data_IF_051154684311
#
_entry.id   IF_051154684311
#
_cell.length_a   1.000
_cell.length_b   1.000
_cell.length_c   1.000
_cell.angle_alpha   90.00
_cell.angle_beta   90.00
_cell.angle_gamma   90.00
#
_symmetry.space_group_name_H-M   'P 1'
#
loop_
_entity.id
_entity.type
_entity.pdbx_description
1 polymer ?
#
# COMPACT_ATOMS: atom_id res chain seq x y z
N UNK A 1 -16.80 10.62 -58.59
CA UNK A 1 -18.06 10.88 -59.33
C UNK A 1 -18.85 10.25 -58.27
N UNK A 2 -19.50 10.53 -57.50
CA UNK A 2 -20.69 11.27 -57.43
C UNK A 2 -22.08 10.05 -56.86
N UNK A 3 -22.94 9.99 -56.40
CA UNK A 3 -23.69 10.51 -55.26
C UNK A 3 -23.85 10.12 -53.99
N UNK A 4 -24.14 11.33 -53.48
CA UNK A 4 -24.87 11.07 -51.80
C UNK A 4 -26.13 10.87 -52.14
N UNK A 5 -27.08 9.99 -50.94
CA UNK A 5 -28.60 10.73 -50.70
C UNK A 5 -29.04 10.41 -49.03
N UNK A 6 -28.91 11.24 -48.58
CA UNK A 6 -29.58 11.86 -47.15
C UNK A 6 -30.85 11.16 -47.33
N UNK A 7 -31.53 10.74 -46.06
CA UNK A 7 -32.98 11.06 -45.50
C UNK A 7 -33.28 9.68 -44.23
N UNK A 8 -33.75 10.04 -42.83
CA UNK A 8 -34.05 11.48 -42.60
C UNK A 8 -35.72 10.76 -42.31
N UNK A 9 -35.84 9.98 -40.81
CA UNK A 9 -37.00 10.35 -40.02
C UNK A 9 -37.36 10.79 -39.00
N UNK A 10 -38.06 11.99 -38.69
CA UNK A 10 -38.07 13.18 -37.50
C UNK A 10 -39.65 12.49 -37.24
N UNK A 11 -39.96 12.71 -36.28
CA UNK A 11 -40.92 13.35 -35.35
C UNK A 11 -41.08 12.85 -33.72
N UNK A 12 -41.16 14.06 -33.23
CA UNK A 12 -42.14 14.86 -32.56
C UNK A 12 -42.96 14.61 -32.12
N UNK A 13 -43.37 15.12 -30.68
CA UNK A 13 -43.06 16.20 -29.40
C UNK A 13 -44.42 16.33 -28.75
N UNK A 14 -43.43 17.00 -27.78
CA UNK A 14 -44.47 17.70 -26.52
C UNK A 14 -45.86 17.31 -25.66
N UNK A 15 -45.88 18.20 -24.68
CA UNK A 15 -45.62 17.98 -23.45
C UNK A 15 -46.85 18.52 -22.31
N UNK A 16 -46.15 18.57 -20.89
CA UNK A 16 -46.90 19.24 -19.74
C UNK A 16 -46.78 19.71 -18.69
N UNK A 17 -46.59 21.39 -18.50
CA UNK A 17 -46.10 21.92 -17.60
C UNK A 17 -47.72 22.55 -17.10
N UNK A 18 -47.93 22.75 -15.68
CA UNK A 18 -47.15 23.88 -14.97
C UNK A 18 -47.45 24.04 -13.61
N UNK A 19 -46.48 24.37 -12.44
CA UNK A 19 -47.37 25.57 -12.01
C UNK A 19 -45.95 26.77 -10.87
N UNK A 20 -46.47 28.12 -11.40
CA UNK A 20 -46.02 29.40 -11.53
C UNK A 20 -45.97 29.88 -9.79
N UNK A 21 -45.16 30.26 -9.39
CA UNK A 21 -44.75 31.79 -8.86
C UNK A 21 -43.78 32.63 -9.19
N UNK A 22 -44.24 34.01 -10.14
CA UNK A 22 -43.49 35.18 -10.21
C UNK A 22 -44.01 36.51 -9.35
N UNK A 23 -43.53 36.99 -8.95
CA UNK A 23 -43.31 38.47 -8.65
C UNK A 23 -42.31 38.93 -9.24
N UNK A 24 -42.24 39.52 -11.11
CA UNK A 24 -42.28 40.95 -11.09
C UNK A 24 -41.94 41.89 -10.21
N UNK A 25 -41.57 43.45 -10.35
CA UNK A 25 -40.97 43.74 -11.36
C UNK A 25 -39.55 45.39 -11.09
N UNK A 26 -38.31 45.54 -11.11
CA UNK A 26 -38.83 46.70 -12.42
C UNK A 26 -37.00 47.27 -12.78
N UNK A 27 -37.01 46.88 -14.34
CA UNK A 27 -36.34 47.90 -15.37
C UNK A 27 -34.98 48.88 -14.08
N UNK A 28 -33.85 49.15 -15.18
CA UNK A 28 -32.71 49.67 -15.20
C UNK A 28 -33.14 51.05 -15.83
N UNK A 29 -32.22 52.07 -15.74
CA UNK A 29 -30.86 51.53 -16.79
C UNK A 29 -29.55 52.51 -16.17
N UNK A 30 -28.60 52.19 -16.93
CA UNK A 30 -27.24 52.52 -16.99
C UNK A 30 -27.04 53.94 -16.82
N UNK A 31 -25.95 54.15 -16.39
CA UNK A 31 -24.67 55.25 -16.46
C UNK A 31 -23.23 55.13 -16.10
N UNK A 32 -22.25 55.28 -16.94
CA UNK A 32 -20.96 55.55 -16.53
C UNK A 32 -20.58 56.03 -15.31
N UNK A 33 -19.34 56.01 -14.94
CA UNK A 33 -18.25 56.61 -14.29
C UNK A 33 -17.03 56.35 -13.61
N UNK A 34 -15.79 56.11 -14.29
CA UNK A 34 -14.75 55.86 -13.28
C UNK A 34 -14.02 54.74 -12.42
N UNK A 35 -12.83 54.25 -12.83
CA UNK A 35 -12.27 52.93 -11.87
C UNK A 35 -11.12 53.78 -10.73
N UNK A 36 -10.46 52.77 -10.89
CA UNK A 36 -8.58 52.92 -9.98
C UNK A 36 -8.99 53.67 -8.57
N UNK A 37 -9.67 52.78 -7.89
CA UNK A 37 -9.18 53.04 -5.97
C UNK A 37 -10.01 51.81 -4.99
N UNK A 38 -8.85 50.70 -5.12
CA UNK A 38 -9.06 49.71 -4.39
C UNK A 38 -7.64 48.94 -4.62
N UNK A 39 -6.51 48.80 -4.13
CA UNK A 39 -5.56 48.14 -4.35
C UNK A 39 -4.83 49.19 -3.52
N UNK A 40 -5.02 49.15 -2.22
CA UNK A 40 -4.19 49.93 -1.43
C UNK A 40 -4.41 49.68 -0.05
N UNK A 41 -5.11 48.51 0.63
CA UNK A 41 -5.48 48.28 1.69
C UNK A 41 -5.11 46.78 1.77
N UNK A 42 -4.76 46.32 1.53
CA UNK A 42 -3.86 44.80 2.24
C UNK A 42 -2.31 44.69 2.16
N UNK A 43 -1.56 45.79 2.58
CA UNK A 43 0.20 45.70 3.15
C UNK A 43 0.32 45.97 4.47
N UNK A 44 -0.83 45.88 5.55
CA UNK A 44 -0.18 46.33 6.64
C UNK A 44 -1.15 45.80 8.12
N UNK A 45 -0.90 44.61 7.99
CA UNK A 45 -0.73 43.60 8.77
C UNK A 45 0.35 42.28 9.02
N UNK A 46 1.69 42.47 8.65
CA UNK A 46 2.76 41.88 9.24
C UNK A 46 3.94 42.11 10.13
N UNK A 47 3.38 42.17 11.16
CA UNK A 47 4.24 42.45 12.05
C UNK A 47 3.42 41.95 13.36
N UNK A 48 4.30 40.65 13.29
CA UNK A 48 4.06 39.36 14.80
C UNK A 48 5.26 38.96 14.45
N UNK A 49 6.69 38.54 15.25
CA UNK A 49 7.23 38.58 16.29
C UNK A 49 7.80 36.98 15.50
N UNK A 50 8.81 36.97 15.56
CA UNK A 50 10.28 36.15 15.32
C UNK A 50 10.93 36.76 16.00
N UNK A 51 11.09 35.92 17.34
CA UNK A 51 11.98 35.69 18.44
C UNK A 51 12.60 34.13 18.50
N UNK A 52 13.67 33.90 17.40
CA UNK A 52 14.42 32.93 18.16
C UNK A 52 15.97 33.09 17.90
N UNK A 53 15.99 33.32 19.63
CA UNK A 53 17.28 32.73 19.86
C UNK A 53 17.88 31.94 19.93
N UNK A 54 19.22 31.34 19.78
CA UNK A 54 19.82 30.27 20.47
C UNK A 54 20.86 29.50 19.05
N UNK A 55 22.18 30.46 18.85
CA UNK A 55 23.13 29.87 18.38
C UNK A 55 23.75 29.72 19.92
N UNK A 56 24.62 28.27 19.59
CA UNK A 56 25.90 27.93 20.76
C UNK A 56 26.20 26.64 19.79
N UNK A 57 27.66 27.37 19.49
CA UNK A 57 28.86 27.00 19.38
C UNK A 57 28.86 25.36 18.97
N UNK A 58 29.59 24.29 18.44
CA UNK A 58 30.80 23.05 18.10
C UNK A 58 31.22 22.89 19.42
N UNK A 59 31.11 21.93 19.65
CA UNK A 59 32.26 21.28 20.19
C UNK A 59 33.04 20.04 19.96
N UNK A 60 33.94 19.56 19.09
CA UNK A 60 34.25 18.29 19.01
C UNK A 60 34.51 17.59 20.20
N UNK A 61 34.21 15.94 20.29
CA UNK A 61 35.04 14.70 20.62
C UNK A 61 33.92 13.50 21.24
N UNK A 62 34.94 12.50 20.78
CA UNK A 62 34.90 11.09 21.62
C UNK A 62 33.36 10.32 21.03
N UNK A 63 33.74 9.42 19.91
CA UNK A 63 33.40 8.00 19.88
C UNK A 63 33.11 7.73 20.66
N UNK A 64 31.75 6.86 20.93
CA UNK A 64 31.31 5.80 21.48
C UNK A 64 29.84 5.34 20.34
N UNK A 65 30.12 4.69 19.07
CA UNK A 65 29.49 3.84 18.74
C UNK A 65 28.90 2.55 19.17
N UNK A 66 28.03 2.17 20.24
CA UNK A 66 27.38 1.53 20.20
C UNK A 66 26.04 0.89 19.45
N UNK A 67 26.72 0.52 17.84
CA UNK A 67 25.86 -0.04 17.37
C UNK A 67 25.04 -1.37 17.14
N UNK A 68 23.67 -0.75 18.07
CA UNK A 68 23.20 -2.28 18.49
C UNK A 68 22.02 -2.21 16.94
N UNK A 69 22.55 -2.72 16.25
CA UNK A 69 22.25 -2.75 15.08
C UNK A 69 21.59 -4.64 15.43
N UNK A 70 20.27 -4.69 15.21
CA UNK A 70 20.02 -6.16 15.00
C UNK A 70 20.87 -6.91 13.87
N UNK A 71 21.64 -8.13 14.11
CA UNK A 71 22.44 -8.69 13.68
C UNK A 71 21.09 -9.58 12.86
N UNK A 72 21.15 -9.54 11.55
CA UNK A 72 20.12 -10.00 10.44
C UNK A 72 20.36 -11.55 10.45
N UNK A 73 19.57 -12.24 10.81
CA UNK A 73 19.61 -13.83 10.88
C UNK A 73 20.50 -14.51 9.66
N UNK A 74 21.34 -14.72 9.71
CA UNK A 74 22.73 -15.16 8.72
C UNK A 74 22.22 -16.58 8.26
N UNK A 75 20.95 -17.35 8.04
CA UNK A 75 20.96 -18.21 7.43
C UNK A 75 19.22 -18.28 7.21
N UNK A 76 18.36 -18.60 6.44
CA UNK A 76 16.82 -19.49 6.30
C UNK A 76 17.06 -20.54 7.36
N UNK A 77 16.30 -20.69 8.22
CA UNK A 77 16.47 -22.42 8.93
C UNK A 77 15.79 -22.80 7.80
N UNK A 78 16.84 -24.44 7.76
CA UNK A 78 16.15 -25.49 6.56
C UNK A 78 15.02 -25.58 6.94
N UNK A 79 14.87 -26.11 5.63
CA UNK A 79 12.86 -26.84 5.96
C UNK A 79 13.08 -27.45 6.94
N UNK A 80 12.21 -28.05 7.56
CA UNK A 80 11.99 -29.22 8.62
C UNK A 80 11.54 -29.97 7.87
N UNK A 81 12.45 -31.10 8.22
CA UNK A 81 12.29 -32.17 7.37
C UNK A 81 11.04 -33.03 7.64
N UNK A 82 10.03 -33.91 6.34
CA UNK A 82 8.80 -34.12 6.53
C UNK A 82 9.00 -34.64 7.54
N UNK A 83 8.47 -35.30 8.86
CA UNK A 83 8.23 -36.58 9.54
C UNK A 83 8.71 -37.78 9.27
N UNK A 84 9.28 -38.60 9.55
CA UNK A 84 9.19 -39.86 9.03
C UNK A 84 8.10 -40.82 9.60
N UNK A 85 6.97 -41.20 9.26
CA UNK A 85 5.67 -41.60 9.59
C UNK A 85 5.81 -42.70 10.22
N UNK A 86 6.52 -43.65 10.35
CA UNK A 86 7.25 -45.05 10.70
C UNK A 86 7.81 -44.60 12.22
N UNK A 87 8.36 -43.53 12.33
CA UNK A 87 9.22 -43.81 14.07
C UNK A 87 8.43 -43.81 14.97
N UNK A 88 8.70 -45.17 15.78
CA UNK A 88 8.19 -45.70 17.33
C UNK A 88 8.26 -44.50 18.05
N UNK A 89 8.97 -43.26 17.76
CA UNK A 89 8.93 -42.24 18.92
C UNK A 89 8.33 -41.19 18.23
N UNK A 90 6.57 -41.13 18.48
CA UNK A 90 5.96 -40.16 18.24
C UNK A 90 6.37 -39.31 18.86
N UNK A 91 6.49 -38.11 19.13
CA UNK A 91 7.12 -36.99 19.93
C UNK A 91 5.36 -36.87 20.25
N UNK A 92 4.80 -36.62 21.58
CA UNK A 92 3.53 -36.24 21.92
C UNK A 92 3.42 -34.84 21.20
N UNK A 93 2.21 -35.17 20.45
CA UNK A 93 2.18 -33.56 19.50
C UNK A 93 1.95 -32.66 20.75
N UNK A 94 3.02 -31.68 21.21
CA UNK A 94 3.10 -30.82 21.85
C UNK A 94 1.80 -29.86 22.00
N UNK A 95 0.52 -30.00 22.18
CA UNK A 95 -0.87 -29.53 21.90
C UNK A 95 -0.39 -28.40 23.27
N UNK A 96 0.25 -27.70 23.89
CA UNK A 96 0.61 -26.81 24.50
C UNK A 96 0.78 -25.44 24.00
N UNK A 97 -0.10 -24.78 23.29
CA UNK A 97 0.45 -23.84 22.73
C UNK A 97 0.58 -22.70 23.21
N UNK A 98 2.07 -22.42 23.70
CA UNK A 98 2.24 -20.64 24.42
C UNK A 98 1.85 -19.77 23.55
N UNK A 99 1.16 -18.74 24.00
CA UNK A 99 1.24 -17.63 23.58
C UNK A 99 1.75 -16.85 22.62
N UNK A 100 1.32 -17.47 21.54
CA UNK A 100 2.22 -16.59 20.29
C UNK A 100 2.49 -15.27 20.38
N UNK A 101 2.34 -14.44 21.41
CA UNK A 101 3.08 -13.12 21.44
C UNK A 101 3.70 -13.11 22.62
N UNK A 102 3.56 -14.11 23.71
CA UNK A 102 4.00 -14.34 24.79
C UNK A 102 2.89 -13.30 25.56
N UNK A 103 3.72 -12.06 26.33
CA UNK A 103 2.74 -11.19 27.28
C UNK A 103 2.04 -10.15 26.41
N UNK A 104 2.12 -9.98 25.00
CA UNK A 104 1.64 -9.55 24.29
C UNK A 104 0.27 -10.05 23.16
N UNK A 105 0.39 -11.60 23.88
CA UNK A 105 -0.95 -11.90 23.32
C UNK A 105 -1.91 -11.51 24.06
N UNK A 106 -2.98 -11.28 22.86
CA UNK A 106 -4.23 -10.91 23.17
C UNK A 106 -5.71 -11.69 21.98
N UNK A 107 -6.47 -11.37 22.83
CA UNK A 107 -7.86 -11.79 22.19
C UNK A 107 -7.90 -11.50 20.61
N UNK A 108 -7.61 -11.88 19.25
CA UNK A 108 -7.90 -11.21 17.65
C UNK A 108 -8.89 -10.52 18.06
N UNK A 109 -9.15 -9.46 17.19
CA UNK A 109 -10.52 -8.56 16.82
C UNK A 109 -9.95 -8.86 15.30
N UNK A 110 -10.83 -9.76 15.08
CA UNK A 110 -11.52 -9.92 13.59
C UNK A 110 -11.59 -8.93 12.47
N UNK A 111 -12.42 -7.60 13.36
CA UNK A 111 -13.34 -6.73 12.92
C UNK A 111 -11.85 -5.45 11.97
N UNK A 112 -10.41 -5.68 12.84
CA UNK A 112 -8.94 -5.16 12.68
C UNK A 112 -8.30 -5.54 12.61
N UNK A 113 -7.90 -6.61 11.85
CA UNK A 113 -6.47 -6.97 11.72
C UNK A 113 -5.36 -6.51 11.40
N UNK A 114 -4.19 -6.69 11.79
CA UNK A 114 -3.14 -5.96 12.04
C UNK A 114 -3.04 -4.34 12.33
N UNK A 115 -4.12 -3.57 12.77
CA UNK A 115 -4.46 -2.71 12.98
C UNK A 115 -4.52 -2.38 14.53
N UNK A 116 -4.19 -3.96 15.72
CA UNK A 116 -4.30 -3.78 17.09
C UNK A 116 -2.83 -3.46 17.14
N UNK A 117 -2.74 -2.48 18.55
CA UNK A 117 -1.38 -2.38 19.02
C UNK A 117 -0.71 -2.88 20.14
N UNK A 118 0.23 -3.37 20.22
CA UNK A 118 0.92 -4.29 20.74
C UNK A 118 0.70 -4.13 22.51
N UNK A 119 -0.05 -4.91 23.31
CA UNK A 119 -0.91 -4.39 24.35
C UNK A 119 0.75 -3.92 24.85
N UNK A 120 0.66 -2.66 25.88
CA UNK A 120 2.20 -2.79 26.59
C UNK A 120 2.84 -1.99 25.81
N UNK A 121 2.60 -1.67 24.45
CA UNK A 121 4.14 -0.71 23.99
C UNK A 121 4.53 0.60 24.38
N UNK A 122 5.44 0.33 24.63
CA UNK A 122 5.89 1.53 25.54
C UNK A 122 5.75 2.70 24.84
N UNK A 123 5.66 3.77 25.54
CA UNK A 123 5.24 5.45 24.94
C UNK A 123 6.40 5.53 24.29
N UNK A 124 7.37 5.52 24.34
CA UNK A 124 8.76 5.84 23.79
C UNK A 124 8.75 5.25 21.88
N UNK A 125 7.69 3.98 22.34
CA UNK A 125 7.78 3.56 21.21
C UNK A 125 6.29 3.59 19.91
N UNK A 126 5.54 3.72 20.92
CA UNK A 126 4.39 4.85 19.99
C UNK A 126 4.09 5.45 18.59
N UNK A 127 5.65 6.78 18.45
CA UNK A 127 5.85 7.20 17.37
C UNK A 127 6.13 5.96 16.15
N UNK A 128 6.48 4.95 16.70
CA UNK A 128 6.96 3.82 15.43
C UNK A 128 5.66 3.18 14.86
N UNK A 129 4.30 3.47 15.19
CA UNK A 129 2.98 2.33 15.34
C UNK A 129 2.75 3.50 13.34
N UNK A 130 2.65 4.28 13.42
CA UNK A 130 1.73 5.15 11.99
C UNK A 130 3.27 4.51 10.99
N UNK A 131 4.60 4.69 11.48
CA UNK A 131 5.61 4.81 10.26
C UNK A 131 5.81 3.31 9.78
N UNK A 132 5.23 2.04 10.59
CA UNK A 132 5.29 0.68 10.46
C UNK A 132 3.94 0.56 9.74
N UNK A 133 3.08 1.06 9.81
CA UNK A 133 2.12 0.81 9.04
C UNK A 133 2.07 1.42 7.79
N UNK A 134 2.47 2.57 7.56
CA UNK A 134 2.99 2.95 6.87
C UNK A 134 3.72 2.07 5.21
N UNK A 135 4.97 1.43 5.93
CA UNK A 135 5.85 0.42 5.43
C UNK A 135 4.73 -0.52 4.76
N UNK A 136 4.02 -1.12 5.58
CA UNK A 136 3.30 -2.38 5.18
C UNK A 136 1.97 -2.25 4.61
N UNK A 137 1.35 -1.10 3.84
CA UNK A 137 0.24 -0.66 3.00
C UNK A 137 1.13 0.11 2.11
N UNK A 138 2.07 0.73 2.30
CA UNK A 138 2.58 1.28 0.68
C UNK A 138 2.83 0.31 -0.22
N UNK A 139 2.85 0.73 -1.52
CA UNK A 139 2.84 0.00 -2.65
C UNK A 139 4.80 0.39 -2.93
N UNK A 140 5.30 -0.04 -3.33
CA UNK A 140 7.00 0.24 -3.44
C UNK A 140 7.36 0.32 -5.39
N UNK A 141 7.48 1.34 -5.33
CA UNK A 141 8.36 1.42 -6.73
C UNK A 141 9.45 1.28 -7.33
N UNK A 142 9.80 1.26 -9.13
CA UNK A 142 11.04 1.45 -9.38
C UNK A 142 11.92 2.76 -8.75
N UNK A 143 12.86 2.59 -8.37
CA UNK A 143 14.21 3.72 -8.29
C UNK A 143 13.48 4.48 -8.85
N UNK A 144 13.36 6.02 -8.39
CA UNK A 144 13.56 7.26 -8.67
C UNK A 144 12.33 7.44 -8.87
N UNK A 145 11.01 6.68 -9.24
CA UNK A 145 9.70 6.74 -9.71
C UNK A 145 9.06 7.20 -8.46
N UNK A 146 9.19 7.22 -7.47
CA UNK A 146 8.83 7.26 -6.33
C UNK A 146 9.21 8.21 -4.75
N UNK A 147 8.90 7.37 -3.69
CA UNK A 147 9.71 7.82 -2.67
C UNK A 147 11.07 7.25 -2.52
N UNK A 148 11.78 8.37 -2.47
CA UNK A 148 12.79 7.03 -1.83
C UNK A 148 12.94 6.02 -0.80
N UNK A 149 12.29 6.19 0.51
CA UNK A 149 12.15 5.28 1.40
C UNK A 149 11.21 4.13 1.13
N UNK A 150 10.59 4.01 -0.23
CA UNK A 150 9.59 2.86 -0.74
C UNK A 150 9.80 2.94 -2.51
N UNK A 151 10.97 2.88 -2.74
CA UNK A 151 11.74 2.22 -3.76
C UNK A 151 12.50 1.53 -4.16
N UNK A 152 13.22 1.02 -5.66
CA UNK A 152 14.30 0.05 -5.71
C UNK A 152 13.53 -1.46 -6.15
N UNK A 153 11.88 -1.27 -6.88
CA UNK A 153 11.07 -2.15 -7.20
C UNK A 153 11.83 -2.66 -8.42
N UNK A 154 12.50 -4.05 -8.51
CA UNK A 154 12.92 -4.05 -9.60
C UNK A 154 12.00 -4.43 -10.83
N UNK A 155 12.47 -5.03 -12.04
CA UNK A 155 11.48 -5.32 -13.26
C UNK A 155 10.29 -6.39 -13.33
N UNK A 156 11.21 -7.56 -12.27
CA UNK A 156 9.98 -8.88 -11.65
C UNK A 156 10.01 -9.04 -10.68
N UNK A 157 8.79 -9.12 -9.92
CA UNK A 157 8.64 -9.48 -8.32
C UNK A 157 7.22 -10.11 -8.16
N UNK A 158 7.03 -10.88 -6.91
CA UNK A 158 6.23 -11.56 -6.51
C UNK A 158 5.12 -10.46 -5.60
N UNK A 159 5.54 -9.45 -5.10
CA UNK A 159 4.87 -8.54 -4.11
C UNK A 159 5.51 -7.03 -4.18
N UNK A 160 4.79 -6.56 -4.50
CA UNK A 160 5.54 -4.69 -4.01
C UNK A 160 5.06 -3.94 -2.63
N UNK A 161 4.19 -4.70 -1.98
CA UNK A 161 3.34 -4.05 -0.47
C UNK A 161 3.49 -5.54 0.17
N UNK A 162 3.28 -5.17 1.46
CA UNK A 162 3.45 -6.59 2.55
C UNK A 162 1.78 -6.81 2.33
N UNK A 163 0.82 -5.83 1.69
CA UNK A 163 -0.32 -6.21 1.75
C UNK A 163 -1.34 -6.93 0.70
N UNK A 164 0.23 -6.98 -0.34
CA UNK A 164 -0.25 -8.04 -1.20
C UNK A 164 -0.39 -9.62 -1.35
N UNK A 165 0.43 -9.86 -0.05
CA UNK A 165 0.26 -11.22 0.28
C UNK A 165 -0.97 -11.42 1.86
N UNK A 166 -0.26 -10.15 2.47
CA UNK A 166 -1.20 -9.91 4.07
C UNK A 166 -2.55 -8.92 3.71
N UNK A 167 -3.34 -8.89 3.22
CA UNK A 167 -4.72 -8.25 3.00
C UNK A 167 -5.10 -7.84 4.86
N UNK A 168 -5.66 -6.75 4.81
CA UNK A 168 -6.12 -6.27 5.74
C UNK A 168 -7.03 -6.93 6.73
N UNK A 169 -7.45 -8.00 6.19
CA UNK A 169 -8.25 -8.73 6.74
C UNK A 169 -7.57 -9.97 7.42
N UNK A 170 -6.06 -10.18 7.70
CA UNK A 170 -5.49 -11.09 7.28
C UNK A 170 -4.82 -12.34 6.68
N UNK A 171 -3.99 -13.12 6.46
CA UNK A 171 -3.84 -13.73 5.49
C UNK A 171 -4.74 -14.00 4.26
N UNK A 172 -4.68 -12.81 2.63
CA UNK A 172 -5.31 -13.25 1.57
C UNK A 172 -5.56 -14.86 1.31
N UNK A 173 -6.97 -14.78 0.82
CA UNK A 173 -7.30 -16.09 -0.06
C UNK A 173 -6.35 -16.38 -1.10
N UNK A 174 -5.88 -18.30 -1.12
CA UNK A 174 -4.99 -18.76 -1.69
C UNK A 174 -5.83 -18.50 -3.24
N UNK A 175 -7.07 -18.58 -3.81
CA UNK A 175 -7.32 -18.38 -5.05
C UNK A 175 -9.04 -17.89 -4.65
N UNK A 176 -9.15 -16.91 -6.10
CA UNK A 176 -10.49 -16.83 -6.32
C UNK A 176 -11.51 -17.91 -6.45
N UNK A 177 -12.48 -17.64 -6.50
CA UNK A 177 -13.54 -18.38 -6.79
C UNK A 177 -13.70 -18.92 -8.64
N UNK A 178 -12.72 -18.50 -9.31
CA UNK A 178 -12.82 -18.89 -10.95
C UNK A 178 -10.87 -19.67 -11.12
N UNK A 179 -10.67 -19.76 -9.65
CA UNK A 179 -9.16 -20.87 -9.76
C UNK A 179 -8.19 -19.64 -10.05
N UNK A 180 -8.11 -18.35 -10.39
CA UNK A 180 -6.99 -18.05 -10.03
C UNK A 180 -6.47 -17.53 -8.72
N UNK A 181 -5.28 -17.81 -9.02
CA UNK A 181 -4.05 -17.56 -7.52
C UNK A 181 -4.17 -16.10 -7.37
N UNK A 182 -3.59 -15.92 -5.90
CA UNK A 182 -3.71 -14.66 -5.21
C UNK A 182 -2.37 -14.89 -4.69
N UNK A 183 -1.64 -13.88 -4.62
CA UNK A 183 -0.47 -13.34 -3.70
C UNK A 183 0.10 -13.84 -2.68
N UNK A 184 -0.97 -14.67 -1.84
CA UNK A 184 -1.10 -15.07 -0.60
C UNK A 184 -0.37 -16.61 -0.58
N UNK A 185 0.37 -17.12 -1.88
CA UNK A 185 0.91 -18.54 -1.89
C UNK A 185 2.18 -17.98 -3.31
N UNK A 186 3.20 -18.49 -2.56
CA UNK A 186 4.87 -18.29 -3.55
C UNK A 186 4.83 -19.72 -4.14
N UNK A 187 5.30 -19.23 -5.55
CA UNK A 187 5.59 -20.82 -6.10
C UNK A 187 7.02 -21.22 -6.54
N UNK A 188 7.65 -21.68 -5.66
CA UNK A 188 8.94 -22.27 -5.70
C UNK A 188 9.57 -23.53 -7.00
N UNK A 189 10.23 -23.11 -7.73
CA UNK A 189 11.08 -24.30 -8.65
C UNK A 189 12.41 -24.70 -8.58
N UNK A 190 12.17 -26.35 -8.39
CA UNK A 190 13.59 -26.87 -8.34
C UNK A 190 13.45 -28.57 -8.74
N UNK A 191 14.80 -28.76 -9.25
CA UNK A 191 14.60 -29.90 -9.06
C UNK A 191 14.60 -31.33 -8.06
N UNK A 192 14.66 -32.37 -8.83
CA UNK A 192 14.13 -34.09 -7.89
C UNK A 192 14.94 -33.52 -6.93
N UNK A 193 16.17 -32.62 -6.36
CA UNK A 193 16.94 -33.03 -5.23
C UNK A 193 16.37 -31.72 -4.69
N UNK A 194 15.17 -30.67 -4.83
CA UNK A 194 14.91 -29.70 -4.12
C UNK A 194 15.97 -28.20 -4.43
N UNK A 195 16.67 -28.75 -5.14
CA UNK A 195 17.44 -27.23 -5.56
C UNK A 195 17.01 -26.31 -6.67
N UNK A 196 17.34 -24.84 -6.49
CA UNK A 196 17.02 -24.07 -7.48
C UNK A 196 16.79 -24.04 -8.68
N UNK A 197 15.86 -23.61 -9.60
CA UNK A 197 15.74 -24.11 -11.08
C UNK A 197 17.26 -23.07 -11.35
N UNK A 198 18.25 -23.32 -12.51
CA UNK A 198 19.33 -23.11 -12.95
C UNK A 198 18.79 -21.56 -13.58
N UNK A 199 17.90 -21.13 -14.10
CA UNK A 199 17.43 -20.16 -14.71
C UNK A 199 16.27 -19.43 -13.80
N UNK A 200 15.40 -19.77 -13.01
CA UNK A 200 14.52 -19.02 -12.71
C UNK A 200 14.73 -19.23 -11.28
N UNK A 201 15.83 -19.71 -10.71
CA UNK A 201 16.26 -19.56 -9.35
C UNK A 201 15.13 -20.58 -8.34
N UNK A 202 14.87 -19.92 -7.21
CA UNK A 202 13.95 -20.78 -6.09
C UNK A 202 12.89 -20.06 -5.88
N UNK A 203 12.21 -18.74 -6.58
CA UNK A 203 10.67 -18.46 -6.51
C UNK A 203 10.44 -17.53 -7.73
N UNK A 204 9.79 -18.34 -8.48
CA UNK A 204 8.82 -17.51 -9.39
C UNK A 204 8.70 -16.39 -9.38
N UNK A 205 8.75 -15.56 -10.22
CA UNK A 205 8.26 -14.49 -9.96
C UNK A 205 7.27 -13.97 -10.82
N UNK A 206 5.73 -13.69 -10.30
CA UNK A 206 4.73 -13.31 -11.88
C UNK A 206 4.10 -12.19 -11.87
N UNK A 207 4.67 -11.10 -11.56
CA UNK A 207 4.58 -9.95 -11.34
C UNK A 207 5.52 -9.08 -12.14
N UNK A 208 5.04 -7.95 -12.84
CA UNK A 208 5.78 -6.94 -13.68
C UNK A 208 5.20 -5.65 -13.13
N UNK A 209 6.90 -4.60 -13.47
CA UNK A 209 6.44 -3.42 -13.30
C UNK A 209 5.88 -2.30 -14.58
N UNK A 210 5.55 -2.98 -15.43
CA UNK A 210 5.52 -2.90 -16.73
C UNK A 210 4.58 -3.53 -17.47
N UNK A 211 3.51 -3.59 -18.05
CA UNK A 211 3.06 -4.53 -19.40
C UNK A 211 3.85 -4.82 -20.15
N UNK A 212 4.62 -3.96 -20.63
CA UNK A 212 6.27 -4.66 -21.64
C UNK A 212 6.75 -5.80 -21.11
N UNK A 213 7.00 -5.87 -20.17
CA UNK A 213 7.67 -6.45 -19.46
C UNK A 213 6.90 -8.16 -18.86
N UNK A 214 7.63 -9.39 -19.83
CA UNK A 214 6.72 -10.60 -19.66
C UNK A 214 7.39 -10.92 -18.42
N UNK A 215 6.30 -10.94 -17.26
CA UNK A 215 6.59 -12.28 -16.02
C UNK A 215 7.19 -13.21 -16.38
N UNK A 216 7.41 -14.03 -15.33
CA UNK A 216 8.43 -15.51 -15.51
C UNK A 216 7.29 -16.48 -15.68
N UNK A 217 5.70 -16.39 -15.27
CA UNK A 217 4.76 -17.21 -15.69
C UNK A 217 3.47 -16.68 -15.17
N UNK A 218 2.43 -17.77 -15.40
CA UNK A 218 1.20 -17.49 -14.77
C UNK A 218 0.71 -19.02 -14.24
N UNK A 219 0.33 -18.71 -13.35
CA UNK A 219 -0.44 -20.08 -12.21
C UNK A 219 -1.78 -19.86 -12.40
N UNK A 220 -2.37 -21.18 -12.20
CA UNK A 220 -4.12 -21.32 -12.58
C UNK A 220 -3.59 -22.48 -11.89
N UNK A 221 -5.16 -22.80 -10.59
CA UNK A 221 -5.37 -24.10 -9.86
C UNK A 221 -6.09 -24.44 -10.85
N UNK A 222 -6.57 -25.41 -11.73
CA UNK A 222 -7.12 -26.55 -12.55
C UNK A 222 -7.80 -27.83 -11.42
N UNK A 223 -9.44 -27.67 -11.23
CA UNK A 223 -10.22 -29.17 -10.76
C UNK A 223 -10.78 -29.54 -11.82
#
# INVERSE_FOLDING_TARGET
>A
MIFLAILGLTMSLLPHSPNCYSLNHSNAPSTLLFPVIRRALFCLTATLLLSACGGSDASDSSNNDSSNTPELPSQPTPPTIPENPDSSNIPETDINWLPAGGNATIAADISRPFLQIMPNLPSSALGGVSPGRELFITEWTPANQGRVLFDGVGPLFNANACTQCHSAEGRKPIYAADGELSDAILFRLGNKQGLAHTYYGEQMQHQSIDASITPEGKMRYAI
#
